data_IF_482666945454
#
_entry.id   IF_482666945454
#
_cell.length_a   1.000
_cell.length_b   1.000
_cell.length_c   1.000
_cell.angle_alpha   90.00
_cell.angle_beta   90.00
_cell.angle_gamma   90.00
#
_symmetry.space_group_name_H-M   'P 1'
#
loop_
_entity.id
_entity.type
_entity.pdbx_description
1 polymer ?
#
# COMPACT_ATOMS: atom_id res chain seq x y z
N UNK A 1 -10.44 8.55 3.27
CA UNK A 1 -10.41 8.04 4.55
C UNK A 1 -9.36 8.48 5.68
N UNK A 2 -9.80 8.50 6.69
CA UNK A 2 -9.28 8.95 7.53
C UNK A 2 -8.63 8.59 8.66
N UNK A 3 -7.12 7.76 8.92
CA UNK A 3 -6.62 6.77 9.81
C UNK A 3 -6.26 7.60 11.05
N UNK A 4 -6.64 8.43 11.82
CA UNK A 4 -6.27 9.25 13.05
C UNK A 4 -5.94 8.22 14.03
N UNK A 5 -6.44 7.12 14.34
CA UNK A 5 -5.74 6.27 15.11
C UNK A 5 -4.38 5.70 14.71
N UNK A 6 -4.10 5.22 13.62
CA UNK A 6 -3.43 4.85 12.67
C UNK A 6 -3.18 3.47 12.44
N UNK A 7 -4.39 2.80 12.98
CA UNK A 7 -4.66 1.62 13.15
C UNK A 7 -4.82 0.92 11.62
N UNK A 8 -4.89 1.46 10.67
CA UNK A 8 -4.90 1.20 9.62
C UNK A 8 -2.99 1.35 8.64
N UNK A 9 -2.55 2.07 9.49
CA UNK A 9 -1.28 2.01 9.10
C UNK A 9 -0.40 1.05 9.87
N UNK A 10 -0.24 0.61 10.94
CA UNK A 10 -0.19 0.31 12.55
C UNK A 10 -0.18 -1.39 11.64
N UNK A 11 -1.41 -1.82 10.53
CA UNK A 11 -1.35 -3.24 10.64
C UNK A 11 -1.23 -3.65 9.01
N UNK A 12 -0.70 -2.80 8.39
CA UNK A 12 -0.40 -3.01 6.92
C UNK A 12 0.93 -2.85 6.90
N UNK A 13 1.28 -1.46 6.85
CA UNK A 13 2.83 -0.82 6.20
C UNK A 13 3.47 -0.65 7.63
N UNK A 14 2.89 -0.21 9.26
CA UNK A 14 3.61 0.02 10.21
C UNK A 14 4.22 1.52 9.87
N UNK A 15 4.62 2.09 11.29
CA UNK A 15 4.70 3.10 11.05
C UNK A 15 6.99 3.41 10.66
N UNK A 16 7.21 4.27 10.62
CA UNK A 16 8.83 4.97 10.56
C UNK A 16 9.03 5.56 12.31
N UNK A 17 10.38 5.58 12.66
CA UNK A 17 10.41 5.73 13.66
C UNK A 17 10.06 7.03 14.08
N UNK A 18 9.88 7.74 13.59
CA UNK A 18 9.06 9.38 14.17
C UNK A 18 7.62 8.95 13.76
N UNK A 19 7.49 7.96 13.75
CA UNK A 19 5.35 7.44 13.84
C UNK A 19 4.38 8.31 12.79
N UNK A 20 5.36 8.19 11.69
CA UNK A 20 4.56 8.93 10.44
C UNK A 20 4.27 7.04 9.92
N UNK A 21 2.96 7.35 8.65
CA UNK A 21 2.64 6.43 7.64
C UNK A 21 3.86 6.07 6.86
N UNK A 22 4.38 4.75 6.82
CA UNK A 22 5.31 4.43 5.54
C UNK A 22 4.52 4.39 4.28
N UNK A 23 5.05 5.05 3.01
CA UNK A 23 4.72 4.73 1.94
C UNK A 23 4.32 3.52 1.33
N UNK A 24 3.34 3.06 1.10
CA UNK A 24 3.19 1.51 0.93
C UNK A 24 1.48 1.47 -0.26
N UNK A 25 1.24 1.21 -1.11
CA UNK A 25 0.48 0.43 -1.51
C UNK A 25 -0.03 -1.18 -1.70
N UNK A 26 -1.15 -1.74 -1.17
CA UNK A 26 -1.77 -3.28 -1.11
C UNK A 26 -2.77 -3.13 -2.52
N UNK A 27 -2.72 -4.47 -2.69
CA UNK A 27 -3.66 -4.52 -3.92
C UNK A 27 -4.20 -5.68 -3.39
N UNK A 28 -5.87 -5.61 -3.17
CA UNK A 28 -6.46 -6.52 -2.04
C UNK A 28 -7.46 -7.08 -3.31
N UNK A 29 -8.26 -8.23 -2.56
CA UNK A 29 -9.04 -9.24 -4.00
C UNK A 29 -9.89 -8.52 -3.25
N UNK A 30 -11.27 -9.05 -3.70
CA UNK A 30 -12.69 -8.78 -3.21
C UNK A 30 -13.01 -10.14 -1.97
N UNK A 31 -11.82 -11.02 -1.65
CA UNK A 31 -12.11 -12.08 -1.06
C UNK A 31 -11.38 -11.74 0.53
N UNK A 32 -10.57 -10.71 -0.01
CA UNK A 32 -9.94 -9.28 1.15
C UNK A 32 -8.11 -10.22 1.59
N UNK A 33 -7.95 -10.64 -0.06
CA UNK A 33 -6.66 -11.72 0.53
C UNK A 33 -5.74 -10.28 -0.48
N UNK A 34 -4.53 -10.08 0.13
CA UNK A 34 -3.46 -9.48 -0.25
C UNK A 34 -2.54 -9.89 -1.64
N UNK A 35 -3.07 -9.54 -2.72
CA UNK A 35 -2.98 -10.04 -3.98
C UNK A 35 -1.24 -9.43 -4.14
N UNK A 36 -0.78 -8.36 -3.80
CA UNK A 36 0.22 -7.58 -4.41
C UNK A 36 0.64 -6.48 -2.97
N UNK A 37 1.80 -6.66 -2.81
CA UNK A 37 2.45 -5.00 -1.76
C UNK A 37 3.46 -4.59 -2.75
N UNK A 38 3.23 -3.27 -3.07
CA UNK A 38 4.27 -2.12 -3.41
C UNK A 38 5.27 -1.08 -2.76
N UNK A 39 6.45 -1.45 -2.42
CA UNK A 39 6.85 -0.58 -1.78
C UNK A 39 8.28 0.45 -1.89
N UNK A 40 8.56 0.31 -3.59
CA UNK A 40 8.93 1.06 -3.87
C UNK A 40 8.47 2.65 -4.32
N UNK A 41 9.45 3.38 -4.58
CA UNK A 41 9.22 5.10 -4.21
C UNK A 41 9.34 6.04 -5.91
N UNK A 42 9.58 4.68 -6.95
CA UNK A 42 9.50 5.80 -7.88
C UNK A 42 8.07 6.52 -8.00
N UNK A 43 7.65 7.45 -7.61
CA UNK A 43 6.73 8.43 -8.01
C UNK A 43 6.22 8.46 -8.90
N UNK A 44 6.75 8.25 -9.86
CA UNK A 44 6.29 8.91 -11.44
C UNK A 44 6.05 7.69 -12.31
N UNK A 45 6.19 6.34 -11.75
CA UNK A 45 6.08 5.31 -12.53
C UNK A 45 5.16 4.55 -11.43
N UNK A 46 4.93 4.95 -10.10
CA UNK A 46 3.96 4.14 -9.81
C UNK A 46 2.78 3.48 -9.92
N UNK A 47 2.02 4.77 -10.65
CA UNK A 47 0.49 3.79 -11.23
C UNK A 47 0.61 3.57 -12.33
N UNK A 48 1.73 3.13 -13.08
CA UNK A 48 1.83 2.14 -14.36
C UNK A 48 2.04 1.14 -13.69
N UNK A 49 2.98 0.51 -12.38
CA UNK A 49 3.24 -0.09 -11.72
C UNK A 49 2.17 -1.13 -11.34
N UNK A 50 1.01 -0.05 -10.61
CA UNK A 50 -0.13 -1.02 -9.95
C UNK A 50 -1.13 -1.18 -11.65
N UNK A 51 -1.29 -0.41 -12.50
CA UNK A 51 -2.04 -1.06 -13.58
C UNK A 51 -1.80 -1.54 -14.53
N UNK A 52 -0.31 -2.25 -14.20
CA UNK A 52 0.68 -3.62 -15.05
C UNK A 52 0.43 -4.93 -14.21
N UNK A 53 0.44 -4.55 -12.93
CA UNK A 53 0.26 -5.08 -11.65
C UNK A 53 -1.23 -6.04 -11.79
N UNK A 54 -2.55 -5.08 -12.11
CA UNK A 54 -3.88 -5.28 -12.14
C UNK A 54 -4.00 -6.09 -13.11
N UNK A 55 -3.32 -6.27 -14.46
CA UNK A 55 -3.36 -7.02 -15.25
C UNK A 55 -2.89 -8.65 -15.59
N UNK A 56 -2.14 -8.68 -14.30
CA UNK A 56 -0.82 -10.25 -14.44
C UNK A 56 -2.09 -10.74 -13.13
N UNK A 57 -3.23 -10.35 -12.46
CA UNK A 57 -4.20 -11.10 -11.29
C UNK A 57 -5.28 -11.56 -12.17
#
# INVERSE_FOLDING_TARGET
MSDTTKETCKKYAGLNLAGLAKRSTFIIDKQGLIKKILRNFDVENHGKEIANSLKDL
#
